data_IF_007309279167
#
_entry.id   IF_007309279167
#
_cell.length_a   1.000
_cell.length_b   1.000
_cell.length_c   1.000
_cell.angle_alpha   90.00
_cell.angle_beta   90.00
_cell.angle_gamma   90.00
#
_symmetry.space_group_name_H-M   'P 1'
#
loop_
_entity.id
_entity.type
_entity.pdbx_description
1 polymer ?
#
# COMPACT_ATOMS: atom_id res chain seq x y z
N UNK A 1 38.96 38.67 -34.93
CA UNK A 1 37.54 38.46 -35.16
C UNK A 1 37.78 37.14 -34.58
N UNK A 2 37.29 37.47 -32.94
CA UNK A 2 37.55 36.30 -32.03
C UNK A 2 36.26 34.85 -32.51
N UNK A 3 37.30 33.71 -32.78
CA UNK A 3 36.37 32.44 -32.91
C UNK A 3 35.70 32.49 -31.73
N UNK A 4 34.71 32.04 -31.69
CA UNK A 4 33.38 31.59 -30.46
C UNK A 4 33.86 30.36 -30.79
N UNK A 5 34.72 29.38 -30.42
CA UNK A 5 34.35 27.61 -30.46
C UNK A 5 33.27 27.21 -28.88
N UNK A 6 32.41 27.40 -29.47
CA UNK A 6 31.32 27.18 -28.40
C UNK A 6 31.63 25.86 -27.35
N UNK A 7 32.97 24.85 -28.28
CA UNK A 7 33.10 23.52 -27.09
C UNK A 7 34.85 23.66 -27.55
N UNK A 8 35.51 23.67 -26.28
CA UNK A 8 36.91 23.73 -26.33
C UNK A 8 37.15 23.20 -25.12
N UNK A 9 38.77 22.88 -25.44
CA UNK A 9 39.62 21.91 -24.36
C UNK A 9 40.63 22.67 -24.17
N UNK A 10 40.92 23.00 -22.85
CA UNK A 10 41.74 24.10 -21.95
C UNK A 10 42.86 23.76 -22.38
N UNK A 11 44.11 24.43 -22.26
CA UNK A 11 45.73 24.18 -22.37
C UNK A 11 45.94 23.26 -21.80
N UNK A 12 46.19 21.60 -21.63
CA UNK A 12 46.66 20.63 -20.63
C UNK A 12 46.05 19.84 -20.64
N UNK A 13 44.25 19.79 -21.63
CA UNK A 13 43.62 18.47 -21.39
C UNK A 13 42.85 18.21 -20.28
N UNK A 14 42.96 18.84 -19.30
CA UNK A 14 41.90 18.59 -18.06
C UNK A 14 40.94 18.23 -18.22
N UNK A 15 40.33 19.71 -19.01
CA UNK A 15 39.17 20.02 -18.98
C UNK A 15 38.32 20.22 -20.01
N UNK A 16 37.29 19.67 -20.90
CA UNK A 16 36.56 19.84 -21.81
C UNK A 16 35.28 21.00 -21.38
N UNK A 17 34.70 21.99 -22.15
CA UNK A 17 33.78 22.75 -22.11
C UNK A 17 32.79 22.32 -23.05
N UNK A 18 31.43 22.11 -23.15
CA UNK A 18 30.58 22.14 -24.03
C UNK A 18 29.90 23.04 -23.66
N UNK A 19 29.56 23.89 -25.00
CA UNK A 19 28.83 25.09 -25.18
C UNK A 19 27.49 25.12 -25.92
N UNK A 20 27.66 23.74 -26.33
CA UNK A 20 26.32 23.48 -27.10
C UNK A 20 25.58 22.09 -26.52
N UNK A 21 25.38 21.49 -27.38
CA UNK A 21 24.43 20.46 -26.92
C UNK A 21 25.46 19.38 -27.13
N UNK A 22 25.43 18.00 -25.90
CA UNK A 22 26.08 16.93 -25.99
C UNK A 22 25.12 15.92 -26.45
N UNK A 23 25.03 15.25 -27.77
CA UNK A 23 24.40 13.62 -27.69
C UNK A 23 24.96 12.62 -27.05
N UNK A 24 24.79 11.94 -26.33
CA UNK A 24 24.62 10.24 -26.02
C UNK A 24 24.52 9.20 -27.24
N UNK A 25 24.71 8.83 -27.72
CA UNK A 25 24.44 7.57 -28.41
C UNK A 25 23.69 6.26 -27.70
N UNK A 26 23.09 5.86 -28.36
CA UNK A 26 22.56 4.37 -27.81
C UNK A 26 24.09 3.31 -27.78
N UNK A 27 23.65 2.50 -27.01
CA UNK A 27 25.21 1.98 -26.16
C UNK A 27 26.43 2.96 -25.71
N UNK A 28 26.31 4.25 -25.16
CA UNK A 28 27.46 4.84 -25.04
C UNK A 28 27.33 4.96 -23.35
N UNK A 29 28.58 4.93 -22.94
CA UNK A 29 28.45 4.88 -21.29
C UNK A 29 29.53 6.30 -21.02
N UNK A 30 28.57 6.66 -19.79
CA UNK A 30 29.60 7.89 -18.50
C UNK A 30 29.64 7.37 -17.74
N UNK A 31 31.30 7.50 -17.37
CA UNK A 31 31.45 7.10 -15.93
C UNK A 31 31.88 8.33 -15.06
N UNK A 32 32.18 8.28 -14.00
CA UNK A 32 32.66 9.28 -12.94
C UNK A 32 31.08 10.54 -12.62
N UNK A 33 30.35 10.13 -13.01
CA UNK A 33 28.83 11.23 -12.29
C UNK A 33 28.57 10.70 -10.92
N UNK A 34 28.52 11.80 -10.23
CA UNK A 34 27.38 11.06 -8.83
C UNK A 34 26.27 10.66 -9.27
N UNK A 35 26.28 9.32 -8.74
CA UNK A 35 24.93 8.81 -8.54
C UNK A 35 23.78 9.86 -8.97
N UNK A 36 22.63 9.48 -9.49
CA UNK A 36 21.74 10.62 -9.40
C UNK A 36 20.57 9.99 -8.05
N UNK A 37 20.58 11.34 -7.10
CA UNK A 37 20.31 11.04 -5.63
C UNK A 37 18.60 10.96 -5.92
N UNK A 38 17.86 10.13 -5.67
CA UNK A 38 16.52 9.79 -5.96
C UNK A 38 15.99 10.04 -4.54
N UNK A 39 15.42 10.95 -4.49
CA UNK A 39 14.67 11.53 -2.73
C UNK A 39 13.61 10.74 -3.06
N UNK A 40 13.24 10.64 -1.88
CA UNK A 40 11.92 9.72 -1.37
C UNK A 40 10.63 10.53 -2.14
N UNK A 41 9.81 10.03 -2.60
CA UNK A 41 8.78 10.86 -2.92
C UNK A 41 7.93 11.28 -2.05
N UNK A 42 6.80 12.62 -2.84
CA UNK A 42 6.42 13.64 -2.06
C UNK A 42 5.04 13.68 -2.98
N UNK A 43 4.25 14.35 -2.43
CA UNK A 43 2.92 14.63 -2.71
C UNK A 43 3.09 15.20 -4.37
N UNK A 44 3.98 16.50 -4.60
CA UNK A 44 4.17 16.74 -5.81
C UNK A 44 5.49 16.72 -6.77
N UNK A 45 6.34 15.61 -6.54
CA UNK A 45 7.53 15.06 -6.82
C UNK A 45 7.74 13.77 -7.08
N UNK A 46 8.21 12.88 -7.61
CA UNK A 46 8.03 11.66 -8.21
C UNK A 46 9.23 11.12 -7.51
N UNK A 47 9.63 10.36 -6.78
CA UNK A 47 10.85 9.84 -6.61
C UNK A 47 11.23 8.26 -6.27
N UNK A 48 11.82 7.84 -5.65
CA UNK A 48 11.95 6.31 -6.13
C UNK A 48 11.53 5.29 -4.51
N UNK A 49 10.40 4.71 -5.19
CA UNK A 49 10.40 3.37 -4.35
C UNK A 49 11.15 2.09 -4.71
N UNK A 50 11.50 1.47 -3.89
CA UNK A 50 12.38 0.28 -3.83
C UNK A 50 10.98 -1.26 -3.41
N UNK A 51 10.16 -1.90 -4.29
CA UNK A 51 9.66 -2.50 -3.83
C UNK A 51 9.95 -3.87 -4.98
N UNK A 52 8.95 -4.98 -4.47
CA UNK A 52 9.40 -5.86 -5.07
C UNK A 52 8.36 -6.17 -6.22
N UNK A 53 8.50 -6.76 -7.19
CA UNK A 53 7.39 -7.22 -9.11
C UNK A 53 6.41 -7.35 -8.07
N UNK A 54 5.11 -7.02 -8.47
CA UNK A 54 3.80 -7.63 -8.10
C UNK A 54 3.92 -8.69 -8.51
N UNK A 55 3.26 -9.70 -7.77
CA UNK A 55 3.00 -11.33 -8.23
C UNK A 55 0.94 -11.55 -8.69
N UNK A 56 0.71 -12.11 -9.20
CA UNK A 56 -0.64 -12.22 -9.18
C UNK A 56 -1.91 -12.61 -8.24
N UNK A 57 -0.66 -12.92 -6.48
CA UNK A 57 -1.96 -13.12 -5.83
C UNK A 57 -1.78 -11.33 -5.06
N UNK A 58 -1.05 -10.47 -5.41
CA UNK A 58 -1.09 -9.02 -4.91
C UNK A 58 -2.19 -8.57 -5.78
N UNK A 59 -3.49 -8.53 -4.91
CA UNK A 59 -4.47 -7.91 -5.52
C UNK A 59 -5.07 -7.00 -4.96
N UNK A 60 -4.13 -6.62 -4.05
CA UNK A 60 -4.39 -5.46 -3.18
C UNK A 60 -4.05 -3.93 -3.76
N UNK A 61 -4.35 -2.70 -4.18
CA UNK A 61 -3.48 -1.65 -4.17
C UNK A 61 -2.87 -0.95 -2.88
N UNK A 62 -1.93 -0.72 -3.01
CA UNK A 62 -1.20 0.23 -2.13
C UNK A 62 -1.41 1.67 -2.08
N UNK A 63 -1.80 2.37 -0.90
CA UNK A 63 -1.86 4.14 -1.15
C UNK A 63 -0.38 4.67 -0.39
N UNK A 64 -0.26 5.89 -0.46
CA UNK A 64 1.15 5.92 0.03
C UNK A 64 0.54 7.61 0.72
N UNK A 65 0.82 7.65 2.08
CA UNK A 65 0.65 8.55 3.07
C UNK A 65 1.83 10.27 2.46
N UNK A 66 1.23 11.51 3.40
CA UNK A 66 2.20 12.46 3.48
C UNK A 66 3.82 12.14 3.65
N UNK A 67 3.73 10.81 4.89
CA UNK A 67 5.64 10.93 5.25
C UNK A 67 5.85 9.35 4.65
N UNK A 68 5.27 8.88 3.11
CA UNK A 68 6.05 8.68 3.10
C UNK A 68 5.16 6.60 2.67
N UNK A 69 5.45 6.52 3.78
CA UNK A 69 4.79 4.99 4.60
C UNK A 69 3.52 4.46 3.61
N UNK A 70 3.66 3.25 2.82
CA UNK A 70 3.11 2.51 2.27
C UNK A 70 1.43 2.00 3.05
N UNK A 71 0.16 2.55 2.81
CA UNK A 71 -0.84 1.92 3.32
C UNK A 71 -1.61 0.63 2.19
N UNK A 72 -2.10 -0.59 2.87
CA UNK A 72 -3.25 -1.42 1.94
C UNK A 72 -4.45 -1.18 2.83
N UNK A 73 -5.95 -1.45 1.92
CA UNK A 73 -6.98 -1.04 2.63
C UNK A 73 -6.86 -2.46 3.66
N UNK A 74 -7.31 -2.60 5.14
CA UNK A 74 -7.31 -3.62 5.55
C UNK A 74 -8.41 -4.50 5.30
N UNK A 75 -8.42 -5.60 4.55
CA UNK A 75 -9.01 -6.48 3.39
C UNK A 75 -9.04 -8.34 4.06
N UNK A 76 -9.81 -8.41 4.21
CA UNK A 76 -11.57 -7.74 4.24
C UNK A 76 -11.51 -7.24 5.69
N UNK A 77 -12.61 -5.83 6.24
CA UNK A 77 -12.99 -6.41 7.62
C UNK A 77 -13.93 -7.51 7.93
N UNK A 78 -13.28 -8.84 8.69
CA UNK A 78 -13.67 -9.54 8.74
C UNK A 78 -14.78 -9.66 9.61
N UNK A 79 -16.39 -9.60 9.50
CA UNK A 79 -16.96 -9.42 10.06
C UNK A 79 -16.91 -10.60 11.33
N UNK A 80 -16.64 -9.51 12.91
CA UNK A 80 -16.38 -10.50 13.71
C UNK A 80 -17.75 -11.31 13.74
N UNK A 81 -17.39 -13.08 14.39
CA UNK A 81 -18.35 -13.55 14.09
C UNK A 81 -19.42 -13.79 15.70
N UNK A 82 -20.35 -13.65 15.16
CA UNK A 82 -21.34 -13.25 16.26
C UNK A 82 -20.82 -14.36 17.23
N UNK A 83 -20.84 -13.54 18.50
CA UNK A 83 -20.75 -14.95 20.21
C UNK A 83 -21.83 -14.43 20.37
N UNK A 84 -22.69 -15.54 20.79
CA UNK A 84 -24.13 -15.22 21.34
C UNK A 84 -23.39 -15.69 22.51
N UNK A 85 -23.77 -14.83 23.95
CA UNK A 85 -23.94 -15.00 25.36
C UNK A 85 -24.45 -16.60 25.67
N UNK A 86 -23.73 -17.07 26.78
CA UNK A 86 -23.99 -18.47 27.12
C UNK A 86 -25.39 -18.79 27.57
N UNK A 87 -26.34 -20.37 27.02
CA UNK A 87 -27.35 -20.10 27.39
C UNK A 87 -27.45 -20.70 28.22
N UNK A 88 -27.36 -21.34 29.19
CA UNK A 88 -27.83 -22.79 30.84
C UNK A 88 -28.53 -23.80 29.81
N UNK A 89 -27.93 -24.72 30.58
CA UNK A 89 -28.91 -26.14 30.01
C UNK A 89 -30.76 -26.31 30.34
N UNK A 90 -31.58 -26.33 29.88
CA UNK A 90 -32.72 -26.49 30.01
C UNK A 90 -32.74 -27.83 31.34
N UNK A 91 -33.75 -26.74 32.37
CA UNK A 91 -33.83 -28.27 33.44
C UNK A 91 -35.72 -28.19 33.48
N UNK A 92 -36.72 -28.18 32.51
CA UNK A 92 -37.48 -27.80 32.54
C UNK A 92 -37.61 -29.43 32.25
N UNK A 93 -38.97 -29.71 33.00
CA UNK A 93 -39.69 -31.20 33.74
C UNK A 93 -41.16 -31.01 32.94
N UNK A 94 -41.84 -29.90 32.17
CA UNK A 94 -42.96 -29.47 31.41
C UNK A 94 -42.65 -28.65 30.29
N UNK A 95 -43.96 -28.58 29.42
CA UNK A 95 -43.73 -28.05 28.31
C UNK A 95 -44.20 -26.00 28.50
N UNK A 96 -44.42 -25.99 29.37
CA UNK A 96 -44.06 -24.52 29.67
C UNK A 96 -43.01 -24.10 29.91
N UNK A 97 -41.88 -24.25 30.62
CA UNK A 97 -41.00 -24.50 31.33
C UNK A 97 -39.90 -24.64 30.12
N UNK A 98 -39.95 -25.78 29.20
CA UNK A 98 -39.29 -25.69 28.00
C UNK A 98 -39.27 -24.80 26.83
N UNK A 99 -40.69 -24.55 26.42
CA UNK A 99 -41.01 -22.96 26.08
C UNK A 99 -40.32 -21.96 26.15
N UNK A 100 -40.41 -21.52 27.42
CA UNK A 100 -39.85 -20.28 28.38
C UNK A 100 -38.16 -20.22 28.08
N UNK A 101 -37.74 -21.55 27.94
CA UNK A 101 -35.99 -21.88 28.10
C UNK A 101 -35.75 -21.95 26.32
N UNK A 102 -36.75 -22.32 25.21
CA UNK A 102 -36.37 -21.90 24.04
C UNK A 102 -36.52 -20.59 23.97
N UNK A 103 -37.92 -20.03 23.99
CA UNK A 103 -37.95 -18.55 23.74
C UNK A 103 -36.53 -17.71 23.92
N UNK A 104 -36.05 -17.80 25.33
CA UNK A 104 -35.13 -17.09 25.92
C UNK A 104 -33.69 -17.34 24.64
N UNK A 105 -33.35 -18.48 24.19
CA UNK A 105 -32.20 -18.46 23.33
C UNK A 105 -32.61 -18.08 22.15
N UNK A 106 -33.82 -18.09 21.71
CA UNK A 106 -34.47 -17.25 20.06
C UNK A 106 -33.92 -15.58 20.04
N UNK A 107 -34.44 -15.14 21.56
CA UNK A 107 -34.13 -13.51 21.77
C UNK A 107 -32.50 -13.75 21.93
N UNK A 108 -31.90 -14.42 22.53
CA UNK A 108 -30.35 -14.27 22.22
C UNK A 108 -29.40 -14.16 21.19
N UNK A 109 -30.72 -15.50 19.75
CA UNK A 109 -30.13 -15.44 18.84
C UNK A 109 -30.00 -13.89 17.98
N UNK A 110 -31.02 -14.09 17.93
CA UNK A 110 -31.48 -12.76 17.13
C UNK A 110 -30.87 -10.96 17.60
N UNK A 111 -30.83 -10.75 19.49
CA UNK A 111 -30.23 -10.23 19.42
C UNK A 111 -28.54 -9.50 19.13
N UNK A 112 -27.80 -11.29 18.97
CA UNK A 112 -26.31 -10.94 18.31
C UNK A 112 -26.35 -11.25 17.34
N UNK A 113 -27.73 -11.10 16.35
CA UNK A 113 -27.49 -11.12 14.83
C UNK A 113 -27.39 -12.28 14.15
N UNK A 114 -27.43 -13.77 14.81
CA UNK A 114 -27.53 -14.82 14.08
C UNK A 114 -28.76 -15.25 13.30
N UNK A 115 -29.83 -14.76 14.10
CA UNK A 115 -31.19 -14.89 13.27
C UNK A 115 -32.03 -13.75 13.31
N UNK A 116 -32.30 -13.74 12.07
CA UNK A 116 -33.20 -12.55 11.97
C UNK A 116 -34.41 -12.44 12.32
N UNK A 117 -34.62 -10.98 12.82
CA UNK A 117 -36.21 -10.73 13.02
C UNK A 117 -37.19 -11.04 11.90
N UNK A 118 -38.40 -11.35 12.70
CA UNK A 118 -39.85 -11.86 12.03
C UNK A 118 -40.18 -10.69 11.05
#
# INVERSE_FOLDING_TARGET
>A
MGYNTKNYTEQGGEKTVIGGTLEIKEGAFVTGLSPHQITIATETALGGIKAAPKAETDTVPAKIDEDGILYVPTYPVVPETPVVDYQAPSTAEDIPGLLADFNALLTKLIAAGIMATD
#
